data_IF_771685867116
#
_entry.id   IF_771685867116
#
_cell.length_a   1.000
_cell.length_b   1.000
_cell.length_c   1.000
_cell.angle_alpha   90.00
_cell.angle_beta   90.00
_cell.angle_gamma   90.00
#
_symmetry.space_group_name_H-M   'P 1'
#
loop_
_entity.id
_entity.type
_entity.pdbx_description
1 polymer ?
#
# COMPACT_ATOMS: atom_id res chain seq x y z
N UNK A 1 -30.62 5.91 -73.55
CA UNK A 1 -32.22 6.63 -73.17
C UNK A 1 -31.86 6.40 -71.79
N UNK A 2 -31.66 7.29 -71.13
CA UNK A 2 -31.75 7.41 -69.36
C UNK A 2 -33.58 7.03 -69.49
N UNK A 3 -34.50 6.54 -68.32
CA UNK A 3 -34.66 7.08 -67.05
C UNK A 3 -34.37 6.12 -65.91
N UNK A 4 -34.49 6.16 -64.51
CA UNK A 4 -34.74 7.39 -63.73
C UNK A 4 -34.82 7.02 -62.02
N UNK A 5 -34.40 7.61 -61.18
CA UNK A 5 -34.20 7.53 -59.73
C UNK A 5 -35.54 7.03 -59.17
N UNK A 6 -35.27 5.66 -58.19
CA UNK A 6 -35.56 6.09 -57.00
C UNK A 6 -35.27 5.50 -56.27
N UNK A 7 -35.00 6.69 -54.64
CA UNK A 7 -34.45 7.17 -53.80
C UNK A 7 -35.03 6.12 -52.18
N UNK A 8 -34.35 5.21 -51.58
CA UNK A 8 -34.72 5.21 -50.26
C UNK A 8 -33.50 4.89 -49.56
N UNK A 9 -34.02 5.76 -48.69
CA UNK A 9 -33.22 6.35 -47.34
C UNK A 9 -33.26 5.38 -46.35
N UNK A 10 -32.19 4.72 -46.24
CA UNK A 10 -32.45 4.34 -44.84
C UNK A 10 -31.81 4.97 -43.50
N UNK A 11 -32.46 5.36 -43.30
CA UNK A 11 -32.64 6.07 -41.77
C UNK A 11 -31.61 5.39 -40.99
N UNK A 12 -30.05 5.34 -40.98
CA UNK A 12 -29.92 4.57 -39.72
C UNK A 12 -29.93 5.60 -38.41
N UNK A 13 -30.94 5.03 -37.57
CA UNK A 13 -31.08 5.39 -36.06
C UNK A 13 -29.70 4.56 -35.13
N UNK A 14 -28.67 5.54 -34.81
CA UNK A 14 -27.81 5.92 -33.74
C UNK A 14 -28.43 5.41 -32.70
N UNK A 15 -28.14 3.95 -32.03
CA UNK A 15 -28.45 3.62 -30.52
C UNK A 15 -27.18 4.45 -30.01
N UNK A 16 -27.21 5.43 -29.35
CA UNK A 16 -25.46 5.60 -28.44
C UNK A 16 -26.50 4.78 -27.22
N UNK A 17 -25.05 3.44 -27.43
CA UNK A 17 -24.22 3.11 -26.15
C UNK A 17 -24.45 3.89 -25.20
N UNK A 18 -24.84 3.90 -23.72
CA UNK A 18 -24.19 4.75 -22.61
C UNK A 18 -22.65 3.98 -22.42
N UNK A 19 -21.72 5.34 -23.22
CA UNK A 19 -20.40 4.96 -22.38
C UNK A 19 -20.30 4.78 -20.81
N UNK A 20 -19.96 3.66 -20.45
CA UNK A 20 -19.40 3.46 -18.82
C UNK A 20 -18.12 3.79 -19.36
N UNK A 21 -18.24 5.64 -18.40
CA UNK A 21 -16.89 5.51 -18.08
C UNK A 21 -16.31 4.93 -17.18
N UNK A 22 -15.50 4.07 -17.45
CA UNK A 22 -14.56 3.43 -16.70
C UNK A 22 -13.73 3.97 -15.66
N UNK A 23 -15.16 4.36 -14.43
CA UNK A 23 -14.05 5.13 -13.22
C UNK A 23 -12.56 4.72 -13.32
N UNK A 24 -11.61 6.03 -13.17
CA UNK A 24 -10.29 5.80 -12.95
C UNK A 24 -10.25 5.32 -11.31
N UNK A 25 -9.44 3.86 -10.79
CA UNK A 25 -9.12 3.99 -9.43
C UNK A 25 -9.35 5.02 -9.10
N UNK A 26 -10.17 5.88 -7.58
CA UNK A 26 -9.89 6.87 -7.29
C UNK A 26 -8.54 6.65 -6.00
N UNK A 27 -8.05 7.67 -6.18
CA UNK A 27 -6.89 7.78 -6.23
C UNK A 27 -6.46 7.60 -4.14
N UNK A 28 -6.02 7.01 -3.54
CA UNK A 28 -5.89 6.31 -2.56
C UNK A 28 -6.51 7.90 -1.52
N UNK A 29 -6.63 7.17 -0.45
CA UNK A 29 -6.92 8.28 0.77
C UNK A 29 -6.38 8.16 1.65
N UNK A 30 -4.79 8.95 2.09
CA UNK A 30 -3.95 8.74 3.16
C UNK A 30 -4.60 9.90 3.73
N UNK A 31 -5.21 9.72 4.69
CA UNK A 31 -5.23 10.66 6.29
C UNK A 31 -4.67 9.24 7.04
N UNK A 32 -2.94 9.82 7.36
CA UNK A 32 -2.33 9.40 8.73
C UNK A 32 -0.87 8.85 8.27
N UNK A 33 -0.34 9.48 7.30
CA UNK A 33 0.27 9.39 6.49
C UNK A 33 1.94 10.09 6.92
N UNK A 34 2.55 10.18 8.05
CA UNK A 34 3.94 10.83 8.26
C UNK A 34 4.79 10.51 6.87
N UNK A 35 4.53 11.67 6.23
CA UNK A 35 5.24 11.78 4.95
C UNK A 35 4.76 13.07 4.85
N UNK A 36 6.06 13.93 4.61
CA UNK A 36 6.43 15.33 4.36
C UNK A 36 6.62 15.39 2.85
N UNK A 37 5.76 15.05 2.62
CA UNK A 37 5.50 15.12 0.52
C UNK A 37 4.23 15.70 -0.11
N UNK A 38 4.54 17.26 -0.25
CA UNK A 38 3.53 17.98 -0.50
C UNK A 38 3.32 17.52 -2.14
N UNK A 39 3.78 17.17 -2.63
CA UNK A 39 3.41 16.94 -4.31
C UNK A 39 2.63 15.68 -4.39
N UNK A 40 2.85 14.80 -2.96
CA UNK A 40 1.81 13.66 -3.02
C UNK A 40 0.22 14.23 -2.14
N UNK A 41 0.61 15.16 -1.48
CA UNK A 41 -0.51 15.87 -0.81
C UNK A 41 -1.60 16.55 -1.47
N UNK A 42 -0.79 17.70 -2.64
CA UNK A 42 -1.65 18.36 -3.88
C UNK A 42 -2.19 17.13 -4.86
N UNK A 43 -1.47 16.09 -4.95
CA UNK A 43 -1.80 15.74 -6.05
C UNK A 43 -2.74 14.83 -5.25
N UNK A 44 -3.36 14.06 -4.12
CA UNK A 44 -5.02 14.03 -3.46
C UNK A 44 -5.91 14.74 -3.36
N UNK A 45 -5.71 15.93 -3.07
CA UNK A 45 -6.96 16.63 -2.90
C UNK A 45 -6.89 17.71 -3.84
N UNK A 46 -6.46 18.43 -4.66
CA UNK A 46 -6.78 19.20 -5.61
C UNK A 46 -7.92 18.75 -7.01
N UNK A 47 -8.69 19.07 -6.43
CA UNK A 47 -9.95 18.70 -6.89
C UNK A 47 -9.87 19.51 -8.89
N UNK A 48 -9.22 20.59 -8.99
CA UNK A 48 -8.93 21.23 -9.99
C UNK A 48 -8.01 20.78 -10.83
N UNK A 49 -6.84 20.01 -10.47
CA UNK A 49 -6.40 19.89 -10.72
C UNK A 49 -5.30 21.10 -11.86
N UNK A 50 -5.03 22.12 -11.05
CA UNK A 50 -4.57 23.29 -11.31
C UNK A 50 -3.33 23.33 -10.63
N UNK A 51 -2.86 22.40 -9.94
CA UNK A 51 -1.41 22.28 -9.06
C UNK A 51 -1.39 22.85 -7.77
N UNK A 52 -2.60 23.48 -7.15
CA UNK A 52 -2.27 24.12 -5.94
C UNK A 52 -3.79 23.25 -5.63
N UNK A 53 -3.27 23.45 -4.12
CA UNK A 53 -4.31 22.97 -2.88
C UNK A 53 -4.71 24.00 -2.06
N UNK A 54 -6.22 24.85 -2.07
CA UNK A 54 -6.38 25.48 -1.42
C UNK A 54 -7.69 25.00 0.03
N UNK A 55 -7.20 25.99 1.20
CA UNK A 55 -8.06 25.52 2.13
C UNK A 55 -9.65 25.31 1.88
N UNK A 56 -10.21 26.05 0.91
CA UNK A 56 -11.42 25.70 0.23
C UNK A 56 -11.71 24.55 0.01
N UNK A 57 -10.38 24.22 -1.19
CA UNK A 57 -10.84 22.27 -1.65
C UNK A 57 -10.72 21.47 -0.49
N UNK A 58 -9.79 21.82 0.60
CA UNK A 58 -9.26 20.74 1.28
C UNK A 58 -10.75 20.48 2.60
N UNK A 59 -11.28 21.72 2.71
CA UNK A 59 -12.36 21.96 3.62
C UNK A 59 -13.35 21.34 3.07
N UNK A 60 -13.80 21.07 1.69
CA UNK A 60 -14.85 20.64 0.93
C UNK A 60 -14.15 18.86 0.80
N UNK A 61 -13.33 18.68 0.84
CA UNK A 61 -13.00 17.31 0.98
C UNK A 61 -13.13 16.49 2.23
N UNK A 62 -12.32 17.71 3.00
CA UNK A 62 -12.59 16.85 4.84
C UNK A 62 -14.24 16.85 4.92
N UNK A 63 -15.34 17.63 4.59
CA UNK A 63 -16.66 17.30 4.46
C UNK A 63 -17.30 16.46 3.94
N UNK A 64 -16.93 16.30 2.71
CA UNK A 64 -17.75 14.71 1.85
C UNK A 64 -17.16 13.41 2.79
N UNK A 65 -15.59 13.33 3.60
CA UNK A 65 -15.25 12.49 4.29
C UNK A 65 -16.20 12.46 5.53
N UNK A 66 -16.38 13.03 6.33
CA UNK A 66 -16.90 13.26 7.38
C UNK A 66 -18.82 12.93 6.88
N UNK A 67 -19.38 13.50 6.11
CA UNK A 67 -20.56 13.29 5.93
C UNK A 67 -20.60 11.39 5.51
N UNK A 68 -19.60 11.66 4.91
CA UNK A 68 -19.64 9.61 4.19
C UNK A 68 -19.41 8.97 5.86
N UNK A 69 -18.81 8.90 6.94
CA UNK A 69 -18.45 8.40 7.65
C UNK A 69 -19.70 8.60 8.98
N UNK A 70 -20.32 9.82 8.85
CA UNK A 70 -21.69 10.11 9.72
C UNK A 70 -22.58 8.80 8.71
N UNK A 71 -22.27 7.45 9.03
CA UNK A 71 -23.83 7.16 8.72
C UNK A 71 -24.89 6.99 8.92
N UNK A 72 -25.12 7.46 10.27
CA UNK A 72 -26.66 7.59 10.25
C UNK A 72 -27.27 9.05 10.58
N UNK A 73 -26.34 9.89 9.83
CA UNK A 73 -26.49 11.03 9.51
C UNK A 73 -27.45 12.01 10.72
N UNK A 74 -26.78 11.94 11.86
CA UNK A 74 -27.20 12.80 13.16
C UNK A 74 -26.03 13.94 12.88
N UNK A 75 -25.33 14.55 11.92
CA UNK A 75 -24.35 15.53 11.81
C UNK A 75 -23.05 15.01 13.22
N UNK A 76 -22.80 14.38 13.86
CA UNK A 76 -21.99 13.38 14.56
C UNK A 76 -21.52 12.69 13.77
N UNK A 77 -19.90 11.98 14.14
CA UNK A 77 -19.17 10.40 13.97
C UNK A 77 -18.93 10.17 15.39
N UNK A 78 -19.60 9.11 15.79
CA UNK A 78 -19.09 8.32 16.82
C UNK A 78 -18.57 7.16 16.98
N UNK A 79 -17.83 6.80 17.57
CA UNK A 79 -16.43 5.93 17.93
C UNK A 79 -16.61 5.38 17.38
N UNK A 80 -17.41 3.96 17.02
CA UNK A 80 -18.31 3.07 15.93
C UNK A 80 -18.17 2.94 14.69
N UNK A 81 -18.87 4.24 14.40
CA UNK A 81 -18.26 4.79 12.70
C UNK A 81 -17.45 5.39 12.41
N UNK A 82 -16.12 5.73 13.09
CA UNK A 82 -14.83 6.33 12.98
C UNK A 82 -14.28 5.00 12.76
N UNK A 83 -14.24 3.67 13.89
CA UNK A 83 -13.93 2.44 13.83
C UNK A 83 -14.02 1.91 12.60
N UNK A 84 -15.21 1.58 12.18
CA UNK A 84 -16.13 1.06 10.60
C UNK A 84 -15.18 1.55 9.38
N UNK A 85 -14.94 2.99 9.43
CA UNK A 85 -14.90 3.85 8.17
C UNK A 85 -13.21 3.01 8.31
N UNK A 86 -12.36 3.26 9.23
CA UNK A 86 -10.85 2.73 9.67
C UNK A 86 -10.55 1.66 8.87
N UNK A 87 -11.61 0.23 9.37
CA UNK A 87 -11.64 -0.62 9.17
C UNK A 87 -11.67 -1.13 7.35
N UNK A 88 -12.87 -0.89 7.54
CA UNK A 88 -13.07 -0.94 5.83
C UNK A 88 -11.85 -0.25 4.86
N UNK A 89 -11.43 0.96 5.09
CA UNK A 89 -10.32 1.37 4.04
C UNK A 89 -9.21 0.10 4.73
N UNK A 90 -8.58 -0.13 5.31
CA UNK A 90 -7.44 -0.45 5.93
C UNK A 90 -7.97 -2.50 5.13
N UNK A 91 -9.23 -2.56 5.06
CA UNK A 91 -9.46 -3.66 4.43
C UNK A 91 -9.36 -3.36 2.99
N UNK A 92 -10.12 -2.58 2.04
CA UNK A 92 -10.32 -2.22 1.35
C UNK A 92 -8.26 -1.92 0.25
N UNK A 93 -7.61 -1.60 1.03
CA UNK A 93 -5.74 -0.96 1.10
C UNK A 93 -5.51 -2.85 1.19
N UNK A 94 -5.65 -3.24 1.61
CA UNK A 94 -5.19 -4.79 1.88
C UNK A 94 -5.90 -5.79 0.90
N UNK A 95 -7.27 -5.73 0.20
CA UNK A 95 -7.56 -6.62 -0.79
C UNK A 95 -6.87 -5.91 -2.27
N UNK A 96 -6.65 -4.08 -2.47
CA UNK A 96 -5.92 -3.77 -3.30
C UNK A 96 -4.40 -4.39 -3.14
N UNK A 97 -3.89 -3.84 -2.60
CA UNK A 97 -2.22 -4.64 -2.39
C UNK A 97 -2.20 -5.85 -2.52
N UNK A 98 -3.33 -7.24 -1.81
CA UNK A 98 -3.69 -8.19 -2.49
C UNK A 98 -3.28 -8.76 -3.84
N UNK A 99 -3.84 -7.95 -4.26
CA UNK A 99 -3.92 -8.25 -5.99
C UNK A 99 -2.77 -7.74 -6.79
N UNK A 100 -2.11 -6.84 -6.47
CA UNK A 100 -0.86 -5.83 -6.78
C UNK A 100 0.13 -7.38 -6.65
N UNK A 101 -0.17 -8.19 -5.63
CA UNK A 101 0.66 -9.33 -4.69
C UNK A 101 0.46 -10.25 -5.52
N UNK A 102 -0.60 -10.55 -5.71
CA UNK A 102 -1.04 -11.83 -6.74
C UNK A 102 -0.51 -12.21 -7.94
N UNK A 103 -0.66 -11.01 -8.45
CA UNK A 103 0.28 -10.81 -9.60
C UNK A 103 1.19 -10.23 -9.61
N UNK A 104 2.30 -10.47 -9.10
CA UNK A 104 3.59 -10.22 -8.68
C UNK A 104 3.75 -11.84 -8.33
N UNK A 105 3.31 -12.61 -8.39
CA UNK A 105 3.59 -13.94 -7.51
C UNK A 105 3.26 -14.79 -8.73
N UNK A 106 2.22 -14.01 -9.82
CA UNK A 106 1.91 -14.87 -10.72
C UNK A 106 3.30 -14.77 -11.94
N UNK A 107 3.84 -12.91 -11.70
CA UNK A 107 4.91 -13.41 -12.58
C UNK A 107 6.12 -14.22 -12.17
N UNK A 108 6.25 -14.10 -11.05
CA UNK A 108 7.55 -14.66 -10.30
C UNK A 108 7.22 -16.34 -10.76
N UNK A 109 5.99 -17.18 -10.28
CA UNK A 109 5.65 -17.97 -10.72
C UNK A 109 6.05 -18.41 -12.98
N UNK A 110 5.81 -17.51 -13.45
CA UNK A 110 6.25 -17.79 -14.94
C UNK A 110 7.50 -17.46 -15.19
N UNK A 111 8.53 -16.94 -14.03
CA UNK A 111 9.83 -17.11 -14.04
C UNK A 111 10.47 -17.96 -13.99
N UNK A 112 10.13 -18.78 -13.36
CA UNK A 112 10.06 -20.45 -12.68
C UNK A 112 10.05 -21.73 -13.27
N UNK A 113 9.17 -21.33 -14.54
CA UNK A 113 8.38 -22.40 -14.95
C UNK A 113 9.30 -21.53 -16.39
N UNK A 114 10.52 -22.48 -16.86
CA UNK A 114 11.65 -22.32 -17.69
C UNK A 114 10.87 -22.93 -19.34
N UNK A 115 10.43 -24.26 -18.62
CA UNK A 115 10.09 -24.52 -20.32
C UNK A 115 8.84 -24.28 -20.43
N UNK A 116 8.03 -23.63 -19.90
CA UNK A 116 6.45 -23.13 -20.02
C UNK A 116 5.30 -24.13 -19.84
N UNK A 117 5.66 -25.28 -19.44
CA UNK A 117 4.71 -26.05 -19.55
C UNK A 117 3.50 -26.11 -18.74
N UNK A 118 3.52 -24.95 -17.59
CA UNK A 118 2.64 -24.41 -16.64
C UNK A 118 2.81 -25.04 -15.05
N UNK A 119 4.03 -25.73 -14.69
CA UNK A 119 4.10 -26.39 -13.72
C UNK A 119 5.61 -25.76 -13.30
N UNK A 120 5.89 -25.67 -12.16
CA UNK A 120 7.24 -26.13 -11.87
C UNK A 120 8.06 -27.00 -11.30
N UNK A 121 9.28 -27.53 -12.01
CA UNK A 121 9.53 -28.86 -11.14
C UNK A 121 10.60 -28.58 -10.35
N UNK A 122 10.74 -29.60 -9.84
CA UNK A 122 11.83 -29.58 -8.84
C UNK A 122 13.30 -28.68 -9.41
N UNK A 123 13.31 -29.11 -10.09
CA UNK A 123 14.90 -28.91 -11.13
C UNK A 123 14.42 -27.41 -10.83
N UNK A 124 13.59 -27.30 -11.60
CA UNK A 124 13.27 -25.31 -12.09
C UNK A 124 13.67 -24.81 -10.47
N UNK A 125 12.81 -24.99 -9.47
CA UNK A 125 12.68 -24.48 -8.23
C UNK A 125 14.20 -24.86 -7.61
N UNK A 126 14.80 -25.69 -8.10
CA UNK A 126 15.99 -25.44 -7.55
C UNK A 126 17.20 -24.74 -8.41
N UNK A 127 17.49 -24.51 -9.29
CA UNK A 127 17.85 -23.72 -10.95
C UNK A 127 17.37 -21.93 -9.77
N UNK A 128 16.28 -22.02 -9.67
CA UNK A 128 16.05 -20.83 -8.96
C UNK A 128 16.73 -20.59 -7.31
N UNK A 129 16.69 -21.17 -7.15
CA UNK A 129 17.38 -21.58 -5.63
C UNK A 129 18.51 -21.14 -5.24
N UNK A 130 19.59 -21.41 -6.34
CA UNK A 130 20.57 -21.09 -6.87
C UNK A 130 21.06 -19.01 -6.60
N UNK A 131 20.15 -18.75 -7.24
CA UNK A 131 20.12 -17.20 -7.96
C UNK A 131 19.24 -16.59 -6.65
N UNK A 132 18.66 -17.25 -5.74
CA UNK A 132 18.39 -16.57 -4.57
C UNK A 132 19.56 -16.63 -3.38
N UNK A 133 19.87 -17.80 -3.32
CA UNK A 133 21.48 -18.00 -2.66
C UNK A 133 22.33 -16.69 -2.79
N UNK A 134 22.60 -16.58 -4.04
CA UNK A 134 23.34 -16.15 -4.53
C UNK A 134 23.23 -14.50 -3.70
N UNK A 135 22.12 -13.89 -4.42
CA UNK A 135 21.86 -12.39 -4.15
C UNK A 135 21.66 -12.30 -2.58
N UNK A 136 21.27 -13.45 -1.67
CA UNK A 136 20.70 -13.84 -0.23
C UNK A 136 21.92 -13.32 0.08
N UNK A 137 23.18 -14.02 0.08
CA UNK A 137 24.83 -13.77 0.05
C UNK A 137 25.04 -12.75 0.16
N UNK A 138 24.97 -11.60 -1.04
CA UNK A 138 25.49 -10.39 -1.45
C UNK A 138 24.69 -9.41 -0.46
N UNK A 139 23.23 -9.99 -0.33
CA UNK A 139 22.99 -8.38 0.43
C UNK A 139 22.87 -9.06 2.16
N UNK A 140 23.32 -9.68 2.55
CA UNK A 140 24.09 -10.18 3.75
C UNK A 140 25.59 -10.07 3.88
N UNK A 141 26.42 -9.71 3.06
CA UNK A 141 27.68 -9.16 2.96
C UNK A 141 27.50 -7.46 2.82
N UNK A 142 26.30 -7.14 2.09
CA UNK A 142 26.07 -5.60 2.23
C UNK A 142 25.80 -4.86 3.31
N UNK A 143 25.42 -5.62 4.30
CA UNK A 143 24.37 -5.45 5.57
C UNK A 143 25.74 -5.10 6.72
N UNK A 144 27.02 -5.52 6.49
CA UNK A 144 28.36 -5.17 7.20
C UNK A 144 28.90 -3.93 7.09
N UNK A 145 28.65 -3.81 5.83
CA UNK A 145 29.30 -2.26 5.37
C UNK A 145 28.35 -0.99 5.82
N UNK A 146 26.84 -1.43 6.17
CA UNK A 146 25.93 -0.20 6.43
C UNK A 146 26.04 0.41 7.72
N UNK A 147 27.60 -0.21 8.81
CA UNK A 147 27.71 0.63 9.78
C UNK A 147 28.83 1.73 9.27
N UNK A 148 29.05 2.26 8.45
CA UNK A 148 30.00 3.52 7.79
C UNK A 148 29.76 4.11 6.69
N UNK A 149 28.65 4.71 6.86
CA UNK A 149 28.60 5.98 6.24
C UNK A 149 27.34 6.76 6.86
N UNK A 150 27.40 7.00 7.64
CA UNK A 150 26.51 8.22 8.27
C UNK A 150 26.33 9.30 7.95
N UNK A 151 26.65 9.46 6.37
CA UNK A 151 26.28 11.01 5.85
C UNK A 151 26.04 10.59 4.14
N UNK A 152 25.48 10.61 3.81
CA UNK A 152 24.44 11.23 2.59
C UNK A 152 22.87 11.34 2.47
N UNK A 153 22.52 12.45 2.13
CA UNK A 153 21.80 12.75 0.87
C UNK A 153 20.09 12.26 1.17
N UNK A 154 19.31 13.12 0.27
CA UNK A 154 17.94 12.86 -0.10
C UNK A 154 17.48 11.11 -0.20
N UNK A 155 18.06 10.08 -0.47
CA UNK A 155 17.90 8.77 -0.31
C UNK A 155 17.20 8.24 0.57
N UNK A 156 17.53 8.90 1.84
CA UNK A 156 17.33 8.37 2.84
C UNK A 156 16.13 8.96 3.67
N UNK A 157 15.61 9.95 3.10
CA UNK A 157 14.77 10.56 2.87
C UNK A 157 13.46 9.99 2.14
N UNK A 158 13.65 9.74 0.97
CA UNK A 158 13.22 8.78 0.01
C UNK A 158 12.88 7.40 0.88
N UNK A 159 13.67 6.68 1.79
CA UNK A 159 13.81 5.77 1.78
C UNK A 159 12.37 5.24 3.51
N UNK A 160 12.65 6.65 3.67
CA UNK A 160 11.58 6.79 5.09
C UNK A 160 9.80 7.04 4.47
N UNK A 161 9.76 7.48 3.42
CA UNK A 161 8.69 7.60 2.52
C UNK A 161 7.92 6.09 1.89
N UNK A 162 8.93 5.35 1.50
CA UNK A 162 8.21 4.21 1.45
C UNK A 162 7.87 3.30 2.76
N UNK A 163 7.49 3.61 3.41
CA UNK A 163 6.97 2.92 4.62
C UNK A 163 6.92 1.49 4.08
N UNK A 164 7.35 -0.05 4.85
CA UNK A 164 7.58 -1.00 4.14
C UNK A 164 6.18 -1.66 4.17
N UNK A 165 5.38 -1.63 3.02
CA UNK A 165 4.28 -2.29 2.26
C UNK A 165 3.69 -2.83 4.01
N UNK A 166 3.28 -2.87 4.78
CA UNK A 166 2.09 -2.97 5.58
C UNK A 166 2.61 -4.89 5.45
N UNK A 167 1.82 -5.21 4.05
CA UNK A 167 2.18 -6.54 3.53
C UNK A 167 2.70 -7.24 3.22
N UNK A 168 4.22 -6.63 2.87
CA UNK A 168 5.12 -6.60 2.96
C UNK A 168 5.63 -8.42 3.46
N UNK A 169 5.97 -9.31 2.20
CA UNK A 169 6.36 -10.60 3.07
C UNK A 169 7.72 -10.63 2.93
N UNK A 170 8.47 -10.88 3.62
CA UNK A 170 10.08 -11.17 3.83
C UNK A 170 9.99 -11.86 2.21
N UNK A 171 11.12 -10.66 1.78
CA UNK A 171 11.92 -11.12 0.69
C UNK A 171 13.08 -11.42 0.80
N UNK A 172 13.97 -12.65 -0.61
CA UNK A 172 14.99 -13.15 -0.29
C UNK A 172 16.03 -12.05 -0.81
N UNK A 173 15.48 -10.87 -0.84
CA UNK A 173 16.20 -9.57 -1.42
C UNK A 173 16.92 -8.91 -1.15
N UNK A 174 16.37 -8.85 0.77
CA UNK A 174 16.84 -8.09 1.76
C UNK A 174 17.50 -8.53 2.54
N UNK A 175 18.90 -8.51 3.47
CA UNK A 175 19.45 -8.97 4.03
C UNK A 175 18.47 -9.60 5.54
N UNK A 176 17.40 -8.91 5.49
CA UNK A 176 16.78 -9.28 7.48
C UNK A 176 15.60 -10.05 6.16
N UNK A 177 15.23 -9.83 4.95
CA UNK A 177 14.24 -11.06 4.91
C UNK A 177 14.67 -12.21 4.30
N UNK A 178 16.23 -12.27 3.90
CA UNK A 178 16.60 -13.97 3.91
C UNK A 178 17.01 -13.94 5.07
N UNK A 179 17.41 -13.66 6.12
CA UNK A 179 17.42 -13.78 7.63
C UNK A 179 16.31 -14.84 7.93
N UNK A 180 14.93 -13.90 7.68
CA UNK A 180 13.56 -13.93 8.14
C UNK A 180 13.25 -15.24 7.68
N UNK A 181 13.55 -15.76 6.19
CA UNK A 181 13.07 -17.12 5.76
C UNK A 181 14.00 -18.22 5.54
N UNK A 182 15.39 -17.95 6.05
CA UNK A 182 16.18 -19.03 6.04
C UNK A 182 16.77 -19.51 7.35
N UNK A 183 17.32 -18.46 7.94
CA UNK A 183 17.54 -18.78 9.13
C UNK A 183 16.80 -19.67 10.57
N UNK A 184 17.57 -20.97 10.38
CA UNK A 184 16.19 -21.74 11.12
C UNK A 184 16.84 -21.60 12.58
N UNK A 185 18.00 -21.49 12.66
CA UNK A 185 19.06 -21.56 14.27
C UNK A 185 18.49 -20.43 15.03
N UNK A 186 18.81 -19.29 14.35
CA UNK A 186 18.62 -17.45 14.91
C UNK A 186 20.06 -16.95 15.05
N UNK A 187 21.01 -17.85 14.53
CA UNK A 187 22.37 -17.52 14.58
C UNK A 187 22.90 -16.04 14.25
N UNK A 188 21.32 -15.59 13.25
CA UNK A 188 21.88 -14.37 12.35
C UNK A 188 22.97 -14.73 11.46
N UNK A 189 22.94 -15.70 10.73
CA UNK A 189 23.63 -16.03 9.76
C UNK A 189 22.20 -17.08 8.97
N UNK A 190 22.88 -17.48 7.70
CA UNK A 190 21.95 -18.37 7.10
C UNK A 190 23.54 -19.31 6.29
N UNK A 191 23.24 -20.39 6.84
CA UNK A 191 24.66 -21.48 5.91
C UNK A 191 23.43 -22.57 5.03
N UNK A 192 24.38 -22.79 4.20
CA UNK A 192 23.81 -23.19 2.96
C UNK A 192 22.72 -25.08 3.56
N UNK A 193 23.24 -25.41 4.31
CA UNK A 193 22.48 -26.63 4.78
C UNK A 193 20.97 -26.02 5.16
N UNK A 194 21.13 -24.84 6.04
CA UNK A 194 19.80 -24.01 6.53
C UNK A 194 18.88 -23.82 5.53
N UNK A 195 19.08 -22.83 4.20
CA UNK A 195 18.88 -22.73 2.79
C UNK A 195 18.18 -23.73 1.82
N UNK A 196 19.03 -24.50 1.94
CA UNK A 196 18.47 -26.12 1.50
C UNK A 196 17.34 -27.03 1.66
N UNK A 197 17.79 -26.72 3.23
CA UNK A 197 16.18 -27.50 4.07
C UNK A 197 15.24 -27.05 3.92
N UNK A 198 14.92 -25.53 4.12
CA UNK A 198 14.12 -24.46 4.17
C UNK A 198 13.50 -24.51 2.65
N UNK A 199 13.98 -24.34 1.62
CA UNK A 199 14.02 -24.74 0.44
C UNK A 199 13.01 -26.05 0.38
N UNK A 200 13.62 -26.96 0.51
CA UNK A 200 12.63 -28.54 0.52
C UNK A 200 11.47 -28.51 0.88
N UNK A 201 11.76 -28.34 2.34
CA UNK A 201 10.44 -27.98 3.38
C UNK A 201 9.12 -26.56 2.43
N UNK A 202 9.59 -26.05 2.02
CA UNK A 202 8.50 -25.00 1.21
C UNK A 202 8.20 -25.99 -0.01
N UNK A 203 9.01 -26.35 -0.97
CA UNK A 203 8.45 -27.49 -1.87
C UNK A 203 7.85 -28.31 -1.39
N UNK A 204 8.26 -28.92 -0.37
CA UNK A 204 7.01 -30.18 -0.52
C UNK A 204 5.53 -29.35 0.25
N UNK A 205 5.48 -28.77 0.89
CA UNK A 205 4.61 -27.90 1.82
C UNK A 205 3.68 -27.02 0.48
N UNK A 206 4.39 -26.40 -0.83
CA UNK A 206 3.35 -25.89 -2.18
C UNK A 206 2.99 -27.01 -2.29
N UNK A 207 3.58 -28.32 -2.71
CA UNK A 207 3.07 -29.14 -3.86
C UNK A 207 2.01 -30.21 -2.73
N UNK A 208 0.72 -30.01 -2.71
CA UNK A 208 -0.31 -30.32 -2.03
C UNK A 208 -0.86 -31.35 -2.66
N UNK A 209 -0.92 -32.21 -4.07
CA UNK A 209 -1.26 -32.75 -4.48
C UNK A 209 0.01 -34.27 -4.60
N UNK A 210 1.41 -33.53 -4.23
CA UNK A 210 2.43 -34.59 -4.00
C UNK A 210 2.75 -34.86 -5.16
N UNK A 211 2.37 -34.79 -6.25
CA UNK A 211 3.06 -35.12 -8.02
C UNK A 211 4.43 -34.75 -8.10
N UNK A 212 5.33 -33.64 -7.14
CA UNK A 212 6.76 -33.37 -7.50
C UNK A 212 6.86 -32.21 -8.50
N UNK A 213 6.23 -31.63 -8.78
CA UNK A 213 5.59 -30.44 -9.38
C UNK A 213 4.94 -29.24 -8.73
N UNK A 214 5.34 -28.22 -8.93
CA UNK A 214 4.32 -27.36 -8.40
C UNK A 214 3.15 -26.16 -9.41
N UNK A 215 2.22 -26.73 -9.20
CA UNK A 215 0.78 -26.12 -10.39
C UNK A 215 0.97 -24.72 -10.30
N UNK A 216 0.08 -23.59 -10.95
CA UNK A 216 0.22 -22.11 -10.90
C UNK A 216 -0.94 -22.05 -9.63
N UNK A 217 -2.02 -22.95 -9.31
CA UNK A 217 -2.76 -22.86 -8.01
C UNK A 217 -2.41 -23.11 -6.83
N UNK A 218 -1.35 -24.26 -6.72
CA UNK A 218 -0.68 -24.43 -5.39
C UNK A 218 0.05 -22.94 -5.13
N UNK A 219 1.35 -22.91 -5.54
CA UNK A 219 1.68 -21.78 -5.57
C UNK A 219 1.58 -20.58 -4.99
N UNK A 220 -0.06 -20.04 -5.94
CA UNK A 220 -1.00 -19.00 -5.56
C UNK A 220 -1.39 -19.15 -4.22
N UNK A 221 -1.80 -20.76 -4.09
CA UNK A 221 -2.69 -20.87 -2.86
C UNK A 221 -1.77 -20.60 -1.56
N UNK A 222 -0.46 -21.57 -1.25
CA UNK A 222 0.59 -21.08 -0.20
C UNK A 222 0.82 -19.74 -0.13
N UNK A 223 0.79 -18.12 -1.02
CA UNK A 223 1.24 -17.60 -0.95
C UNK A 223 0.11 -16.57 -0.24
N UNK A 224 -0.96 -16.87 -1.11
CA UNK A 224 -2.76 -15.97 -0.55
C UNK A 224 -2.47 -16.45 1.13
N UNK A 225 -2.26 -17.48 1.72
CA UNK A 225 -1.94 -18.31 3.13
C UNK A 225 -1.28 -17.52 4.32
N UNK A 226 0.27 -17.45 3.28
CA UNK A 226 0.89 -16.64 3.90
C UNK A 226 0.67 -15.21 4.09
N UNK A 227 -0.07 -14.59 3.17
CA UNK A 227 -0.27 -13.29 2.81
C UNK A 227 -1.70 -13.13 4.37
N UNK A 228 -2.24 -14.04 4.13
CA UNK A 228 -3.74 -13.78 5.61
C UNK A 228 -3.27 -14.25 6.29
N UNK A 229 -2.56 -14.85 6.49
CA UNK A 229 -1.51 -14.98 8.20
C UNK A 229 -1.06 -13.82 8.82
N UNK A 230 -0.13 -13.09 8.04
CA UNK A 230 0.49 -11.98 7.99
C UNK A 230 -0.49 -10.80 8.33
N UNK A 231 -1.69 -10.24 7.35
CA UNK A 231 -2.31 -9.68 7.81
C UNK A 231 -3.57 -9.90 9.01
N UNK A 232 -3.75 -11.21 9.21
CA UNK A 232 -4.32 -11.31 10.66
C UNK A 232 -3.00 -10.81 11.92
N UNK A 233 -1.67 -11.36 11.76
CA UNK A 233 -1.25 -10.48 12.80
C UNK A 233 -1.08 -8.73 13.05
N UNK A 234 -1.32 -8.62 11.52
CA UNK A 234 -1.54 -6.71 12.03
C UNK A 234 -2.75 -5.74 11.87
N UNK A 235 -3.69 -6.48 11.92
CA UNK A 235 -5.07 -6.43 12.13
C UNK A 235 -5.43 -6.47 13.52
N UNK A 236 -4.86 -7.44 14.37
CA UNK A 236 -5.03 -8.02 15.97
C UNK A 236 -4.75 -6.68 16.92
N UNK A 237 -4.42 -5.31 16.52
CA UNK A 237 -4.03 -4.39 17.24
C UNK A 237 -4.54 -3.02 16.55
N UNK A 238 -5.41 -3.19 15.47
CA UNK A 238 -5.86 -1.56 14.60
C UNK A 238 -7.09 -0.75 15.86
N UNK A 239 -7.83 -1.61 16.29
CA UNK A 239 -9.09 -0.62 16.96
C UNK A 239 -8.70 -0.11 18.06
N UNK A 240 -7.48 -1.02 19.13
CA UNK A 240 -6.93 0.20 19.94
C UNK A 240 -6.61 1.56 19.68
N UNK A 241 -5.79 1.02 18.71
CA UNK A 241 -4.81 2.25 18.06
C UNK A 241 -6.16 3.89 17.24
N UNK A 242 -7.19 3.06 16.73
CA UNK A 242 -7.96 3.69 16.23
C UNK A 242 -8.74 4.66 17.00
N UNK A 243 -9.16 4.07 18.40
CA UNK A 243 -10.26 4.60 19.47
C UNK A 243 -8.79 5.79 20.16
N UNK A 244 -7.67 5.19 20.23
CA UNK A 244 -7.05 5.78 20.80
C UNK A 244 -7.28 7.63 19.78
N UNK A 245 -6.92 7.48 18.50
CA UNK A 245 -6.83 8.20 17.53
C UNK A 245 -8.39 9.37 17.90
N UNK A 246 -9.28 8.45 17.98
CA UNK A 246 -11.07 9.02 17.89
C UNK A 246 -11.12 10.18 19.11
N UNK A 247 -10.20 9.27 20.59
CA UNK A 247 -9.96 10.41 21.44
C UNK A 247 -9.22 10.83 21.79
N UNK A 248 -8.24 11.43 20.34
CA UNK A 248 -7.46 12.82 20.57
C UNK A 248 -7.93 13.75 19.56
N UNK A 249 -9.45 13.18 18.76
CA UNK A 249 -9.92 14.27 17.62
C UNK A 249 -11.14 14.97 18.92
N UNK A 250 -12.00 14.09 19.36
CA UNK A 250 -13.26 14.17 20.22
C UNK A 250 -12.69 14.90 21.55
N UNK A 251 -12.70 15.94 21.38
CA UNK A 251 -12.05 17.03 22.73
C UNK A 251 -13.00 17.21 24.11
N UNK A 252 -14.25 17.36 23.68
CA UNK A 252 -15.09 17.34 25.15
C UNK A 252 -15.41 16.15 25.59
N UNK A 253 -15.09 14.94 25.00
CA UNK A 253 -14.74 13.55 25.34
C UNK A 253 -16.31 13.48 25.63
N UNK A 254 -17.81 13.78 24.79
CA UNK A 254 -18.75 12.97 24.58
C UNK A 254 -18.98 12.18 24.24
N UNK A 255 -18.23 11.30 23.05
CA UNK A 255 -18.15 10.06 22.64
C UNK A 255 -18.60 10.50 21.19
N UNK A 256 -18.80 11.39 20.67
CA UNK A 256 -19.29 12.01 19.35
C UNK A 256 -18.52 13.22 18.94
N UNK A 257 -17.76 12.98 17.31
CA UNK A 257 -16.99 13.72 17.28
C UNK A 257 -17.66 14.78 15.75
N UNK A 258 -17.74 16.41 16.28
CA UNK A 258 -18.46 17.16 15.15
C UNK A 258 -17.62 17.62 14.45
N UNK A 259 -18.06 18.08 13.26
CA UNK A 259 -17.23 18.45 12.25
C UNK A 259 -16.42 19.73 12.47
N UNK A 260 -16.53 20.34 13.05
CA UNK A 260 -15.87 21.50 14.02
C UNK A 260 -14.07 20.54 14.65
N UNK A 261 -14.63 19.73 15.41
CA UNK A 261 -13.27 18.81 16.05
C UNK A 261 -12.87 18.11 15.47
N UNK A 262 -13.15 17.32 14.28
CA UNK A 262 -12.34 17.01 13.26
C UNK A 262 -11.96 17.93 11.93
N UNK A 263 -12.08 18.79 11.85
CA UNK A 263 -11.47 20.16 11.08
C UNK A 263 -10.26 20.36 12.18
N UNK A 264 -10.39 20.50 13.23
CA UNK A 264 -8.66 21.17 13.87
C UNK A 264 -7.84 20.27 13.56
N UNK A 265 -7.81 18.63 13.50
CA UNK A 265 -6.89 17.70 12.71
C UNK A 265 -6.23 18.43 11.34
N UNK A 266 -7.33 18.58 10.21
CA UNK A 266 -7.51 18.72 8.98
C UNK A 266 -6.53 20.01 9.23
N UNK A 267 -7.06 21.47 9.74
CA UNK A 267 -6.16 22.77 9.64
C UNK A 267 -4.78 22.82 10.25
N UNK A 268 -4.24 21.79 10.67
CA UNK A 268 -3.12 20.82 11.50
C UNK A 268 -2.74 21.10 10.21
N UNK A 269 -2.54 19.79 9.20
CA UNK A 269 -2.19 19.40 8.18
C UNK A 269 -1.96 20.41 7.47
N UNK A 270 -3.01 20.86 6.93
CA UNK A 270 -3.18 22.25 5.75
C UNK A 270 -1.81 23.15 6.21
N UNK A 271 -2.12 23.65 7.82
CA UNK A 271 -1.36 24.70 8.12
C UNK A 271 0.57 24.16 7.79
N UNK A 272 0.95 22.60 8.33
CA UNK A 272 2.07 22.48 8.55
C UNK A 272 2.12 22.04 6.52
N UNK A 273 1.53 21.51 5.66
CA UNK A 273 1.47 21.83 4.57
C UNK A 273 2.33 22.93 3.70
N UNK A 274 1.21 24.22 4.16
CA UNK A 274 1.67 25.47 3.68
C UNK A 274 2.41 25.82 4.30
N UNK A 275 3.79 25.64 4.13
CA UNK A 275 5.34 25.93 4.60
C UNK A 275 5.52 27.64 4.49
N UNK A 276 4.90 27.91 3.20
CA UNK A 276 5.20 29.69 3.22
C UNK A 276 4.15 30.72 3.69
N UNK A 277 2.94 29.86 4.62
CA UNK A 277 2.23 30.86 4.91
C UNK A 277 1.12 31.26 4.19
N UNK A 278 1.03 31.20 2.80
CA UNK A 278 0.50 32.20 1.61
C UNK A 278 -1.07 31.51 1.29
N UNK A 279 -1.66 30.59 2.31
CA UNK A 279 -2.74 30.44 2.24
C UNK A 279 -3.20 28.66 0.82
N UNK A 280 -1.84 28.54 0.18
CA UNK A 280 -2.13 27.27 -0.86
C UNK A 280 -0.71 26.41 -0.37
N UNK A 281 -1.72 25.67 -0.71
CA UNK A 281 -0.12 24.38 -0.98
C UNK A 281 0.30 23.97 -1.94
N UNK A 282 1.36 24.31 -2.51
CA UNK A 282 1.70 24.03 -4.21
C UNK A 282 3.14 23.52 -4.09
N UNK A 283 3.75 23.74 -4.92
CA UNK A 283 5.34 23.11 -5.46
C UNK A 283 6.27 24.37 -4.97
N UNK A 284 5.51 25.84 -4.62
CA UNK A 284 6.76 26.54 -3.28
C UNK A 284 6.82 25.73 -2.14
N UNK A 285 5.92 25.11 -1.46
CA UNK A 285 6.30 24.68 -0.32
C UNK A 285 6.92 23.46 -0.25
N UNK A 286 6.69 22.22 -1.44
CA UNK A 286 7.41 21.68 -1.86
C UNK A 286 9.40 21.76 -1.79
N UNK A 287 9.46 23.34 -1.91
CA UNK A 287 11.04 23.44 -1.99
C UNK A 287 11.51 23.96 -0.71
N UNK A 288 10.36 24.19 0.34
CA UNK A 288 11.05 24.44 1.37
C UNK A 288 11.18 23.63 2.44
N UNK A 289 12.38 23.67 3.40
CA UNK A 289 12.52 22.55 4.73
C UNK A 289 11.49 22.07 5.33
N UNK A 290 11.17 20.73 5.79
CA UNK A 290 10.30 20.60 6.45
C UNK A 290 10.37 21.39 7.92
N UNK A 291 9.08 21.31 8.60
CA UNK A 291 8.98 21.79 10.41
C UNK A 291 10.01 20.70 10.84
N UNK A 292 10.71 20.96 11.98
CA UNK A 292 11.65 20.52 13.08
C UNK A 292 10.82 19.28 13.55
N UNK A 293 11.33 18.36 13.65
CA UNK A 293 10.13 17.15 13.92
C UNK A 293 9.77 17.60 15.72
N UNK A 294 8.46 17.55 16.43
CA UNK A 294 8.77 18.09 17.82
C UNK A 294 9.16 16.74 18.53
N UNK A 295 10.47 17.96 19.53
CA UNK A 295 11.17 16.84 20.66
C UNK A 295 10.13 15.60 20.87
N UNK A 296 10.35 14.67 20.90
CA UNK A 296 9.25 13.32 21.90
C UNK A 296 9.74 14.24 23.46
N UNK A 297 8.75 14.15 24.37
CA UNK A 297 8.91 14.68 25.84
C UNK A 297 9.98 13.56 26.34
N UNK A 298 10.88 13.91 26.96
CA UNK A 298 11.30 12.60 27.72
C UNK A 298 10.50 12.14 28.69
N UNK A 299 10.99 10.55 28.57
CA UNK A 299 9.94 9.69 29.31
C UNK A 299 10.61 9.83 30.52
N UNK A 300 9.47 10.31 31.66
CA UNK A 300 9.26 10.67 33.11
C UNK A 300 9.23 9.14 33.57
#
# INVERSE_FOLDING_TARGET
MKPGLLASACACVLLSAPAFAQQAPTPRPLVGGHGNNIDAFVAQHDGNADGRLTWQEFDAFRRSRFDATDANGDGTVDVEEYVQEFEDRMREEMEQSRGEQVEQTRRRFAALDADKDGQVSKKEFDASGERVWTEGQKAMASKGDAKADEEKTAEAAARFDRRPNRLALPSSHTAEGFLALYDGNGDGKVERGEFDRARTEQFARTDADRNGRLSQDEYLAEYEDRLDRHIATQTGGSDKQTRVRFGALDTDKDGKMTFAEYQVSGKRTFDAADRNHDGVVDAADAKLPPPPRPERPAAN
#
